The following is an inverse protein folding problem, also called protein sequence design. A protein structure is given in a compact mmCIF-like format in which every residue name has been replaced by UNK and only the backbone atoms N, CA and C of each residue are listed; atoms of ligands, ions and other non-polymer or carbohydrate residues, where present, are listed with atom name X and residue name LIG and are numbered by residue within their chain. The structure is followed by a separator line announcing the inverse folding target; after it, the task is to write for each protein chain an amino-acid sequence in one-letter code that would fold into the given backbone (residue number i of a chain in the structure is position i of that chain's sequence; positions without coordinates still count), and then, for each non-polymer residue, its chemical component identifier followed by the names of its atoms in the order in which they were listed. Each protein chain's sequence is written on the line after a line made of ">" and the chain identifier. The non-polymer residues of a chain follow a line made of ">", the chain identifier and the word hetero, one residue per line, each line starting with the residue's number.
data_IF_672598752872
#
_entry.id   IF_672598752872
#
_cell.length_a   1.000
_cell.length_b   1.000
_cell.length_c   1.000
_cell.angle_alpha   90.00
_cell.angle_beta   90.00
_cell.angle_gamma   90.00
#
_symmetry.space_group_name_H-M   'P 1'
#
loop_
_entity.id
_entity.type
_entity.pdbx_description
1 polymer ?
#
# COMPACT_ATOMS: atom_id res chain seq x y z
N UNK A 1 7.86 -8.99 10.93
CA UNK A 1 6.20 -8.17 10.38
C UNK A 1 5.86 -9.49 10.85
N UNK A 2 4.29 -9.33 10.93
CA UNK A 2 3.31 -10.28 10.73
C UNK A 2 2.65 -10.05 9.66
N UNK A 3 2.08 -10.92 8.84
CA UNK A 3 1.70 -10.27 7.23
C UNK A 3 2.27 -9.51 6.43
N UNK A 4 3.38 -9.06 6.81
CA UNK A 4 4.17 -8.13 6.22
C UNK A 4 3.99 -6.70 7.05
N UNK A 5 2.87 -6.48 7.58
CA UNK A 5 2.40 -5.39 8.75
C UNK A 5 3.52 -5.33 9.97
N UNK A 6 4.35 -4.03 10.40
CA UNK A 6 5.21 -4.64 11.36
C UNK A 6 4.16 -4.70 12.76
N UNK A 7 5.06 -5.67 13.39
CA UNK A 7 4.24 -5.98 14.71
C UNK A 7 4.01 -4.48 15.64
N UNK A 8 3.29 -4.10 16.48
CA UNK A 8 3.18 -2.91 17.07
C UNK A 8 3.95 -3.56 18.21
N UNK A 9 5.27 -2.62 18.17
CA UNK A 9 5.91 -2.25 19.47
C UNK A 9 5.16 -1.32 19.92
N UNK A 10 4.73 -1.27 21.38
CA UNK A 10 3.97 -0.18 22.25
C UNK A 10 4.44 -0.35 23.26
N UNK A 11 4.89 1.50 23.65
CA UNK A 11 5.54 1.70 24.69
C UNK A 11 4.53 2.06 25.65
N UNK A 12 4.30 2.07 26.89
CA UNK A 12 3.53 2.61 27.94
C UNK A 12 4.15 2.72 29.09
N UNK A 13 4.16 4.47 29.03
CA UNK A 13 4.42 5.05 30.70
C UNK A 13 4.18 6.05 31.15
N UNK A 14 3.75 5.85 32.39
CA UNK A 14 3.13 7.33 33.17
C UNK A 14 4.23 8.31 33.69
N UNK A 15 5.65 8.07 33.14
CA UNK A 15 6.49 8.73 33.56
C UNK A 15 7.23 9.23 32.52
N UNK A 16 6.95 10.78 32.07
CA UNK A 16 7.95 11.52 31.43
C UNK A 16 9.37 11.40 30.88
N UNK A 17 9.95 10.61 32.46
CA UNK A 17 11.49 10.60 32.33
C UNK A 17 11.75 9.32 31.65
N UNK A 18 10.87 8.49 32.10
CA UNK A 18 11.23 7.05 30.88
C UNK A 18 10.74 7.04 29.45
N UNK A 19 9.76 8.07 29.29
CA UNK A 19 9.47 8.46 27.61
C UNK A 19 10.71 9.38 27.27
N UNK A 20 11.35 10.24 27.89
CA UNK A 20 12.89 10.79 27.75
C UNK A 20 13.74 9.77 27.52
N UNK A 21 14.16 8.67 28.31
CA UNK A 21 14.76 7.67 28.49
C UNK A 21 14.58 6.79 27.12
N UNK A 22 13.52 6.45 26.83
CA UNK A 22 13.17 5.71 25.21
C UNK A 22 13.36 6.55 24.13
N UNK A 23 12.93 8.01 23.91
CA UNK A 23 13.20 8.69 23.16
C UNK A 23 14.96 9.18 22.50
N UNK A 24 15.71 8.81 23.49
CA UNK A 24 16.95 8.80 23.65
C UNK A 24 17.63 7.81 23.46
N UNK A 25 17.06 6.77 24.02
CA UNK A 25 18.28 5.17 23.91
C UNK A 25 17.09 3.86 22.62
N UNK A 26 16.37 4.70 22.06
CA UNK A 26 15.38 3.98 21.27
C UNK A 26 15.67 4.60 19.81
N UNK A 27 16.45 2.92 19.01
CA UNK A 27 16.36 3.23 17.41
C UNK A 27 15.35 3.59 16.71
N UNK A 28 15.22 4.69 16.47
CA UNK A 28 14.41 5.54 15.84
C UNK A 28 14.59 5.22 14.35
N UNK A 29 13.06 4.73 13.23
CA UNK A 29 12.94 5.06 11.86
C UNK A 29 13.43 5.80 11.04
N UNK A 30 14.21 5.86 10.45
CA UNK A 30 14.61 6.59 9.50
C UNK A 30 13.89 6.86 8.08
N UNK A 31 12.68 6.32 7.99
CA UNK A 31 11.63 6.37 7.24
C UNK A 31 10.22 5.97 7.58
N UNK A 32 9.11 6.38 7.42
CA UNK A 32 7.71 6.72 7.74
C UNK A 32 6.98 6.11 6.37
N UNK A 33 6.22 4.75 6.68
CA UNK A 33 5.55 4.27 5.88
C UNK A 33 3.85 4.60 6.06
N UNK A 34 3.54 5.23 4.91
CA UNK A 34 1.78 5.69 5.50
C UNK A 34 0.65 5.15 4.37
N UNK A 35 -0.56 4.41 4.82
CA UNK A 35 -1.12 3.88 3.82
C UNK A 35 -2.60 4.76 3.96
N UNK A 36 -3.02 5.29 3.42
CA UNK A 36 -3.86 5.99 3.08
C UNK A 36 -5.01 5.40 2.48
N UNK A 37 -6.50 5.95 2.20
CA UNK A 37 -7.89 5.25 1.56
C UNK A 37 -8.19 7.02 0.95
N UNK A 38 -8.32 6.97 -0.40
CA UNK A 38 -8.62 8.08 -0.67
C UNK A 38 -9.80 7.60 -1.59
N UNK A 39 -11.39 7.90 -1.23
CA UNK A 39 -12.56 7.75 -1.47
C UNK A 39 -12.48 8.11 -3.11
N UNK A 40 -12.88 7.09 -3.92
CA UNK A 40 -13.34 7.78 -4.95
C UNK A 40 -14.83 8.69 -4.83
N UNK A 41 -15.12 9.76 -6.09
CA UNK A 41 -16.13 11.09 -6.01
C UNK A 41 -17.46 10.07 -6.06
N UNK A 42 -18.54 10.09 -5.53
CA UNK A 42 -19.65 9.35 -6.12
C UNK A 42 -20.33 10.79 -6.84
N UNK A 43 -21.08 10.20 -8.06
CA UNK A 43 -21.75 10.42 -9.26
C UNK A 43 -22.76 12.00 -8.39
N UNK A 44 -22.85 12.17 -7.71
CA UNK A 44 -23.72 13.29 -6.66
C UNK A 44 -22.10 14.38 -6.50
N UNK A 45 -22.30 15.47 -6.94
CA UNK A 45 -21.19 16.33 -7.10
C UNK A 45 -20.92 17.22 -5.94
N UNK A 46 -21.03 16.60 -4.80
CA UNK A 46 -20.56 17.02 -3.44
C UNK A 46 -19.32 17.03 -3.33
N UNK A 47 -18.42 17.43 -2.31
CA UNK A 47 -17.05 17.44 -2.18
C UNK A 47 -16.78 16.12 -2.14
N UNK A 48 -15.45 15.94 -2.41
CA UNK A 48 -14.22 14.57 -2.72
C UNK A 48 -14.11 14.62 -1.27
N UNK A 49 -14.07 13.49 -0.42
CA UNK A 49 -13.90 13.21 0.72
C UNK A 49 -12.62 13.36 1.18
N UNK A 50 -11.87 13.74 1.98
CA UNK A 50 -11.00 14.18 2.60
C UNK A 50 -10.18 12.55 2.63
N UNK A 51 -8.66 11.92 2.02
CA UNK A 51 -8.26 10.74 2.46
C UNK A 51 -8.27 10.64 3.62
N UNK A 52 -8.03 9.42 4.29
CA UNK A 52 -7.84 8.76 5.43
C UNK A 52 -6.73 7.97 5.97
N UNK A 53 -5.96 7.94 7.19
CA UNK A 53 -5.19 7.71 7.35
C UNK A 53 -5.61 6.47 8.05
N UNK A 54 -5.11 4.93 6.91
CA UNK A 54 -5.49 3.58 7.73
C UNK A 54 -4.25 3.05 9.05
N UNK A 55 -2.87 3.33 8.57
CA UNK A 55 -1.90 2.94 9.25
C UNK A 55 -0.38 4.00 8.96
N UNK A 56 0.05 4.25 9.73
CA UNK A 56 1.11 4.93 9.70
C UNK A 56 2.57 3.82 10.92
N UNK A 57 3.64 3.91 10.41
CA UNK A 57 4.99 3.21 11.03
C UNK A 57 6.26 3.39 10.69
N UNK A 58 6.90 2.85 11.60
CA UNK A 58 8.73 3.61 11.32
C UNK A 58 8.95 2.32 10.07
N UNK A 59 9.52 2.68 9.35
CA UNK A 59 10.54 1.21 8.46
C UNK A 59 12.27 1.75 8.60
N UNK A 60 13.00 0.76 8.10
CA UNK A 60 14.24 0.90 8.09
C UNK A 60 14.63 0.19 6.56
N UNK A 61 13.70 0.46 5.63
CA UNK A 61 13.92 -0.14 4.69
C UNK A 61 14.79 -1.54 4.06
N UNK A 62 14.09 -2.68 5.38
CA UNK A 62 14.38 -3.77 5.02
C UNK A 62 12.92 -4.86 4.56
N UNK A 63 11.53 -3.74 4.25
CA UNK A 63 10.65 -5.14 4.21
C UNK A 63 11.00 -5.00 2.46
N UNK A 64 10.47 -6.50 2.16
CA UNK A 64 10.66 -6.89 0.69
C UNK A 64 9.23 -6.97 0.11
N UNK A 65 9.34 -7.17 -1.12
CA UNK A 65 8.42 -7.26 -2.16
C UNK A 65 7.38 -8.23 -1.70
N UNK A 66 7.28 -9.03 -1.47
CA UNK A 66 6.48 -10.04 -0.54
C UNK A 66 6.18 -9.64 0.69
N UNK A 67 6.79 -8.97 1.50
CA UNK A 67 6.21 -8.38 2.70
C UNK A 67 4.91 -7.15 2.16
N UNK A 68 5.39 -6.46 1.26
CA UNK A 68 4.27 -5.43 0.22
C UNK A 68 3.23 -6.08 0.11
N UNK A 69 3.25 -7.34 -0.74
CA UNK A 69 1.63 -7.90 -1.60
C UNK A 69 0.81 -8.53 0.14
N UNK A 70 1.62 -9.21 1.39
CA UNK A 70 1.29 -10.03 1.81
C UNK A 70 0.37 -8.30 2.46
N UNK A 71 0.68 -7.65 2.99
CA UNK A 71 0.32 -6.13 3.64
C UNK A 71 -1.03 -5.51 2.90
N UNK A 72 -0.57 -5.89 1.57
CA UNK A 72 -2.02 -5.08 0.21
C UNK A 72 -3.22 -6.10 0.56
N UNK A 73 -2.40 -7.42 0.43
CA UNK A 73 -3.65 -8.26 0.50
C UNK A 73 -4.13 -8.46 1.85
N UNK A 74 -3.80 -8.10 3.00
CA UNK A 74 -4.23 -8.19 3.97
C UNK A 74 -4.98 -6.69 4.36
N UNK A 75 -4.31 -5.70 3.89
CA UNK A 75 -5.29 -4.27 3.49
C UNK A 75 -6.84 -4.71 3.13
N UNK A 76 -6.56 -5.20 1.42
CA UNK A 76 -7.75 -5.43 0.72
C UNK A 76 -8.97 -6.49 1.52
N UNK A 77 -8.63 -7.78 1.92
CA UNK A 77 -9.60 -8.61 2.76
C UNK A 77 -10.18 -7.63 3.58
N UNK A 78 -9.38 -7.32 4.94
CA UNK A 78 -10.08 -6.39 5.59
C UNK A 78 -10.76 -5.14 5.18
N UNK A 79 -10.78 -4.40 4.52
CA UNK A 79 -11.25 -3.66 3.69
C UNK A 79 -13.04 -4.04 3.39
N UNK A 80 -12.47 -5.21 2.69
CA UNK A 80 -13.57 -6.24 2.10
C UNK A 80 -14.74 -6.59 3.01
N UNK A 81 -13.99 -7.17 3.98
CA UNK A 81 -14.71 -7.46 5.26
C UNK A 81 -15.72 -6.37 5.69
N UNK A 82 -15.42 -5.00 5.38
CA UNK A 82 -16.11 -4.33 6.12
C UNK A 82 -17.03 -2.92 4.85
N UNK A 83 -17.15 -3.98 4.02
CA UNK A 83 -17.98 -3.34 2.41
C UNK A 83 -17.11 -2.39 2.10
N UNK A 84 -16.02 -2.11 2.08
CA UNK A 84 -15.34 -1.14 1.46
C UNK A 84 -14.60 -1.94 0.41
N UNK A 85 -15.00 -1.42 -1.13
CA UNK A 85 -14.56 -2.41 -2.47
C UNK A 85 -12.78 -1.16 -2.51
N UNK A 86 -12.05 -1.61 -2.87
CA UNK A 86 -10.76 -1.20 -3.18
C UNK A 86 -10.73 -1.50 -4.79
N UNK A 87 -10.46 -0.06 -5.57
CA UNK A 87 -10.13 -0.43 -7.27
C UNK A 87 -8.85 -0.47 -7.33
N UNK A 88 -7.79 0.43 -6.73
CA UNK A 88 -6.89 0.54 -7.08
C UNK A 88 -5.69 0.57 -5.57
N UNK A 89 -4.85 0.36 -6.28
CA UNK A 89 -3.31 0.47 -4.98
C UNK A 89 -2.37 1.41 -6.11
N UNK A 90 -1.97 2.55 -5.27
CA UNK A 90 -1.23 3.46 -5.19
C UNK A 90 -0.15 3.75 -4.66
N UNK A 91 1.43 3.76 -5.27
CA UNK A 91 2.53 3.89 -4.63
C UNK A 91 3.29 5.13 -4.67
N UNK A 92 4.50 5.06 -3.99
CA UNK A 92 5.40 6.12 -4.41
C UNK A 92 6.36 5.49 -5.82
N UNK A 93 7.09 5.92 -6.20
CA UNK A 93 7.81 5.08 -6.86
C UNK A 93 9.08 4.17 -6.41
N UNK A 94 8.80 3.57 -5.31
CA UNK A 94 9.79 2.76 -4.90
C UNK A 94 10.28 1.51 -5.68
N UNK A 95 11.19 1.33 -5.60
CA UNK A 95 11.79 -0.14 -6.31
C UNK A 95 11.09 -1.45 -6.02
N UNK A 96 10.79 -1.44 -4.95
CA UNK A 96 10.23 -2.85 -4.39
C UNK A 96 8.50 -2.96 -4.25
N UNK A 97 8.19 -1.21 -4.03
CA UNK A 97 6.59 -1.68 -4.34
C UNK A 97 6.16 -1.15 -6.14
N UNK A 98 7.24 -1.23 -7.13
CA UNK A 98 7.38 -1.46 -8.29
C UNK A 98 7.31 -2.63 -8.93
N UNK A 99 8.22 -3.47 -7.62
CA UNK A 99 8.15 -5.31 -8.28
C UNK A 99 7.09 -5.62 -7.12
N UNK A 100 6.24 -5.64 -6.24
CA UNK A 100 5.36 -6.19 -5.61
C UNK A 100 4.05 -5.72 -6.63
N UNK A 101 3.66 -4.40 -7.19
CA UNK A 101 2.66 -4.57 -8.21
C UNK A 101 2.91 -5.26 -9.57
N UNK A 102 4.15 -5.47 -10.40
CA UNK A 102 4.56 -6.23 -11.25
C UNK A 102 4.47 -7.84 -11.08
N UNK A 103 4.60 -7.79 -9.80
CA UNK A 103 4.16 -9.57 -9.15
C UNK A 103 2.85 -9.79 -9.11
N UNK A 104 1.81 -8.84 -8.64
CA UNK A 104 0.41 -8.69 -8.29
C UNK A 104 -0.35 -8.89 -9.78
N UNK A 105 0.48 -8.10 -10.60
CA UNK A 105 0.04 -7.87 -11.76
C UNK A 105 -0.60 -8.93 -12.94
N UNK A 106 0.83 -10.18 -12.59
CA UNK A 106 1.16 -10.99 -13.50
C UNK A 106 2.13 -11.05 -14.64
N UNK A 107 2.42 -9.30 -14.19
CA UNK A 107 3.41 -8.94 -15.61
C UNK A 107 4.27 -9.82 -15.72
N UNK A 108 5.39 -10.39 -14.82
CA UNK A 108 6.69 -10.97 -14.87
C UNK A 108 5.78 -12.41 -15.54
N UNK A 109 4.98 -13.15 -14.93
CA UNK A 109 4.82 -14.19 -15.10
C UNK A 109 3.83 -14.91 -16.87
N UNK A 110 3.66 -13.39 -17.58
CA UNK A 110 3.31 -13.09 -18.62
C UNK A 110 4.19 -12.68 -19.96
N UNK A 111 5.02 -12.40 -19.28
CA UNK A 111 6.66 -11.63 -19.98
C UNK A 111 7.40 -12.01 -19.32
N UNK A 112 8.04 -13.32 -19.00
CA UNK A 112 9.49 -13.55 -18.83
C UNK A 112 10.54 -13.03 -19.58
N UNK A 113 11.58 -12.13 -19.27
CA UNK A 113 12.85 -12.00 -19.99
C UNK A 113 12.25 -10.23 -20.64
N UNK A 114 11.45 -9.84 -20.33
CA UNK A 114 10.87 -8.53 -21.12
C UNK A 114 12.02 -7.33 -20.70
N UNK A 115 12.72 -6.70 -21.91
CA UNK A 115 13.63 -5.83 -21.73
C UNK A 115 12.81 -4.72 -21.71
N UNK A 116 12.71 -4.15 -20.52
CA UNK A 116 12.00 -2.89 -20.26
C UNK A 116 12.78 -1.43 -20.48
N UNK A 117 14.07 -1.48 -20.90
CA UNK A 117 14.61 -0.65 -21.15
C UNK A 117 14.71 -0.38 -22.62
N UNK A 118 14.19 -1.40 -23.58
CA UNK A 118 13.98 -1.51 -24.72
C UNK A 118 12.14 -0.77 -25.27
N UNK A 119 11.07 -0.77 -23.93
CA UNK A 119 10.24 -0.64 -24.13
C UNK A 119 9.34 0.73 -23.16
N UNK A 120 9.26 1.43 -23.46
CA UNK A 120 9.19 2.82 -22.22
C UNK A 120 7.49 2.44 -22.74
N UNK A 121 6.96 2.28 -23.00
CA UNK A 121 5.07 1.55 -23.14
C UNK A 121 4.84 0.74 -22.04
N UNK A 122 5.86 -0.08 -21.53
CA UNK A 122 5.54 -1.00 -20.38
C UNK A 122 4.69 -1.72 -20.27
N UNK A 123 4.78 -0.04 -19.30
CA UNK A 123 3.76 0.26 -17.98
C UNK A 123 2.52 0.85 -18.40
N UNK A 124 2.24 0.98 -19.80
CA UNK A 124 0.84 1.62 -20.19
C UNK A 124 0.15 0.84 -20.43
N UNK A 125 -0.89 0.11 -19.15
CA UNK A 125 -1.65 -0.98 -19.14
C UNK A 125 -3.08 -0.32 -19.75
N UNK A 126 -3.02 -0.84 -20.92
CA UNK A 126 -4.15 -0.59 -22.00
C UNK A 126 -5.17 -1.65 -21.13
N UNK A 127 -5.80 -0.31 -20.67
CA UNK A 127 -7.40 -0.91 -20.76
C UNK A 127 -8.06 -1.15 -21.48
N UNK A 128 -8.44 -2.52 -21.61
CA UNK A 128 -8.85 -3.13 -22.94
C UNK A 128 -10.55 -2.62 -23.01
N UNK A 129 -11.13 -2.27 -23.81
CA UNK A 129 -12.14 -1.47 -24.52
C UNK A 129 -13.27 -1.99 -23.82
N UNK A 130 -13.49 -3.33 -23.24
CA UNK A 130 -14.01 -4.57 -23.05
C UNK A 130 -14.47 -4.79 -21.56
N UNK A 131 -13.38 -4.34 -20.90
CA UNK A 131 -13.20 -4.18 -19.34
C UNK A 131 -14.60 -3.71 -18.66
N UNK A 132 -15.30 -4.72 -18.73
CA UNK A 132 -16.59 -4.21 -17.87
C UNK A 132 -16.91 -4.47 -16.41
N UNK A 133 -15.46 -4.45 -15.99
CA UNK A 133 -15.37 -4.35 -13.97
C UNK A 133 -16.70 -3.45 -13.21
N UNK A 134 -16.52 -2.06 -13.73
CA UNK A 134 -17.94 -1.62 -13.50
C UNK A 134 -19.44 -2.04 -13.91
N UNK A 135 -19.55 -2.93 -12.90
CA UNK A 135 -20.90 -3.12 -12.25
C UNK A 135 -21.50 -2.30 -11.55
N UNK A 136 -21.46 -0.89 -12.33
CA UNK A 136 -22.83 0.25 -11.19
C UNK A 136 -24.30 -0.60 -11.82
N UNK A 137 -24.88 -1.42 -11.53
CA UNK A 137 -26.17 -1.81 -11.90
C UNK A 137 -27.03 -0.85 -11.20
N UNK A 138 -27.81 -0.03 -11.92
CA UNK A 138 -29.10 0.90 -11.55
C UNK A 138 -29.66 0.55 -10.53
#
# INVERSE_FOLDING_TARGET
>A
LDRGVPIKSYYQTDSFDALKLWFNSIDKASLLNAHMIQPVQSTDNSSIPSPYLLSAYGIDNTATANDILQRWWYIFNQSLQRNIRIIVFSTDADPKYLRAMRLMSGFLGALPNFQVHQHPQAFQIKIRSHWSWFYLRE
#
